data_IF_296583674821
#
_entry.id   IF_296583674821
#
_cell.length_a   1.000
_cell.length_b   1.000
_cell.length_c   1.000
_cell.angle_alpha   90.00
_cell.angle_beta   90.00
_cell.angle_gamma   90.00
#
_symmetry.space_group_name_H-M   'P 1'
#
loop_
_entity.id
_entity.type
_entity.pdbx_description
1 polymer ?
#
# COMPACT_ATOMS: atom_id res chain seq x y z
N UNK A 1 -9.13 2.05 -10.54
CA UNK A 1 -8.68 2.95 -9.71
C UNK A 1 -7.49 3.39 -10.65
N UNK A 2 -7.47 4.11 -11.45
CA UNK A 2 -6.15 4.66 -12.76
C UNK A 2 -5.00 5.61 -12.27
N UNK A 3 -5.43 6.06 -10.88
CA UNK A 3 -4.42 7.13 -10.24
C UNK A 3 -3.97 6.47 -8.55
N UNK A 4 -2.77 7.03 -8.23
CA UNK A 4 -2.27 6.70 -6.69
C UNK A 4 -3.36 7.71 -5.64
N UNK A 5 -3.19 7.31 -4.59
CA UNK A 5 -4.12 8.33 -3.69
C UNK A 5 -3.37 9.76 -3.18
N UNK A 6 -3.71 10.90 -3.59
CA UNK A 6 -3.57 11.54 -3.58
C UNK A 6 -3.29 12.28 -2.12
N UNK A 7 -3.05 11.72 -1.19
CA UNK A 7 -2.52 11.38 0.50
C UNK A 7 -0.94 11.09 0.02
N UNK A 8 -0.70 9.89 -1.26
CA UNK A 8 0.64 9.68 -0.95
C UNK A 8 1.68 11.01 -1.71
N UNK A 9 2.61 10.95 -0.91
CA UNK A 9 3.29 11.93 -1.07
C UNK A 9 4.77 11.05 -1.45
N UNK A 10 6.30 11.93 -1.46
CA UNK A 10 7.47 11.23 -1.82
C UNK A 10 7.46 10.82 -3.05
N UNK A 11 7.00 10.79 -4.48
CA UNK A 11 7.08 10.42 -5.18
C UNK A 11 6.16 9.38 -6.04
N UNK A 12 6.08 8.98 -7.54
CA UNK A 12 4.89 8.61 -8.19
C UNK A 12 5.44 6.90 -8.07
N UNK A 13 4.20 6.17 -8.27
CA UNK A 13 4.17 4.87 -8.26
C UNK A 13 4.63 4.60 -9.77
N UNK A 14 5.15 3.17 -9.73
CA UNK A 14 5.51 3.00 -11.07
C UNK A 14 4.03 2.14 -11.41
N UNK A 15 4.06 1.62 -13.06
CA UNK A 15 2.63 1.38 -13.63
C UNK A 15 2.76 0.03 -12.97
N UNK A 16 3.50 -1.01 -12.98
CA UNK A 16 3.15 -1.98 -12.17
C UNK A 16 2.65 -2.06 -10.51
N UNK A 17 3.16 -1.16 -10.06
CA UNK A 17 2.71 -0.90 -8.58
C UNK A 17 1.18 -0.07 -8.45
N UNK A 18 1.14 0.37 -9.28
CA UNK A 18 -0.57 0.50 -9.58
C UNK A 18 -1.62 -0.43 -10.01
N UNK A 19 -0.58 -1.30 -10.93
CA UNK A 19 -1.36 -2.68 -11.17
C UNK A 19 -1.62 -3.44 -9.69
N UNK A 20 -0.56 -3.52 -9.35
CA UNK A 20 -0.67 -4.06 -8.30
C UNK A 20 -1.43 -3.84 -6.66
N UNK A 21 -2.04 -1.96 -6.57
CA UNK A 21 -3.23 -1.79 -6.03
C UNK A 21 -4.08 -1.97 -6.40
N UNK A 22 -4.55 -1.73 -7.69
CA UNK A 22 -5.52 -1.87 -8.07
C UNK A 22 -6.09 -3.18 -8.04
N UNK A 23 -5.36 -4.19 -8.25
CA UNK A 23 -5.58 -5.50 -8.02
C UNK A 23 -5.65 -5.93 -6.13
N UNK A 24 -5.27 -5.64 -5.40
CA UNK A 24 -5.37 -5.73 -3.98
C UNK A 24 -6.55 -4.60 -3.52
N UNK A 25 -7.35 -3.14 -4.58
CA UNK A 25 -8.57 -3.13 -4.12
C UNK A 25 -9.55 -4.08 -4.64
N UNK A 26 -9.46 -4.53 -5.63
CA UNK A 26 -10.27 -5.42 -6.32
C UNK A 26 -10.67 -6.69 -5.26
N UNK A 27 -9.56 -6.99 -4.67
CA UNK A 27 -9.64 -8.40 -3.68
C UNK A 27 -10.36 -7.29 -2.26
N UNK A 28 -10.18 -6.47 -1.84
CA UNK A 28 -10.79 -5.60 -0.84
C UNK A 28 -12.35 -5.23 -1.36
N UNK A 29 -12.69 -4.91 -2.23
CA UNK A 29 -13.96 -4.52 -2.45
C UNK A 29 -14.92 -5.79 -2.86
N UNK A 30 -14.04 -6.85 -3.24
CA UNK A 30 -14.85 -8.17 -3.13
C UNK A 30 -14.67 -9.06 -2.05
N UNK A 31 -14.48 -8.43 -0.71
CA UNK A 31 -14.05 -9.15 0.28
C UNK A 31 -13.34 -10.41 0.16
N UNK A 32 -12.03 -10.44 -0.71
CA UNK A 32 -11.61 -11.63 -0.63
C UNK A 32 -10.32 -11.31 -0.05
N UNK A 33 -9.00 -12.49 0.30
CA UNK A 33 -7.58 -12.37 0.83
C UNK A 33 -6.88 -12.47 -0.51
N UNK A 34 -5.72 -12.38 -0.42
CA UNK A 34 -4.62 -12.40 -1.53
C UNK A 34 -3.32 -12.21 -1.13
N UNK A 35 -2.34 -13.00 -2.06
CA UNK A 35 -1.32 -12.88 -1.57
C UNK A 35 -0.38 -11.81 -2.47
N UNK A 36 0.32 -11.22 -2.44
CA UNK A 36 1.10 -10.67 -3.74
C UNK A 36 2.67 -11.07 -3.54
N UNK A 37 2.51 -11.70 -4.28
CA UNK A 37 4.03 -12.54 -4.91
C UNK A 37 4.94 -12.38 -5.69
N UNK A 38 4.80 -10.74 -6.05
CA UNK A 38 5.92 -9.97 -6.62
C UNK A 38 7.42 -10.29 -6.71
N UNK A 39 8.47 -10.60 -7.49
CA UNK A 39 9.63 -10.28 -7.57
C UNK A 39 10.29 -9.52 -6.32
N UNK A 40 11.80 -9.54 -5.53
CA UNK A 40 12.13 -8.93 -4.10
C UNK A 40 12.59 -7.38 -5.14
N UNK A 41 12.43 -6.35 -4.71
CA UNK A 41 12.48 -5.19 -4.64
C UNK A 41 11.75 -4.25 -5.43
N UNK A 42 10.35 -5.15 -5.78
CA UNK A 42 9.31 -4.00 -6.68
C UNK A 42 8.31 -3.66 -5.56
N UNK A 43 8.82 -3.29 -4.69
CA UNK A 43 8.01 -2.14 -3.52
C UNK A 43 6.84 -2.98 -2.95
N UNK A 44 6.94 -3.50 -2.63
CA UNK A 44 5.48 -4.60 -1.70
C UNK A 44 5.07 -3.31 -0.64
N UNK A 45 6.37 -3.08 0.38
CA UNK A 45 6.00 -1.45 1.15
C UNK A 45 5.07 -0.86 0.80
N UNK A 46 5.97 0.14 -0.46
CA UNK A 46 5.06 1.17 -1.14
C UNK A 46 3.52 0.57 -1.51
N UNK A 47 3.45 -0.47 -2.13
CA UNK A 47 2.41 -0.64 -2.37
C UNK A 47 1.40 -0.91 -1.67
N UNK A 48 1.93 -1.72 -0.42
CA UNK A 48 0.61 -2.07 1.10
C UNK A 48 0.42 0.03 1.79
N UNK A 49 1.51 0.34 1.73
CA UNK A 49 1.12 2.01 2.29
C UNK A 49 -0.02 2.59 1.08
N UNK A 50 -0.20 2.50 0.12
CA UNK A 50 -0.77 3.05 -0.68
C UNK A 50 -2.72 2.64 -0.85
N UNK A 51 -2.42 1.13 -0.80
CA UNK A 51 -3.40 0.50 -0.18
C UNK A 51 -4.17 1.21 1.08
N UNK A 52 -3.40 1.06 2.27
CA UNK A 52 -3.97 1.96 3.30
C UNK A 52 -4.39 3.26 3.20
N UNK A 53 -3.66 3.98 2.56
CA UNK A 53 -3.98 5.76 2.00
C UNK A 53 -5.16 5.63 1.05
N UNK A 54 -5.27 4.63 -0.14
CA UNK A 54 -6.66 4.64 -0.58
C UNK A 54 -7.77 4.51 0.16
N UNK A 55 -7.56 3.48 0.84
CA UNK A 55 -8.62 2.98 2.06
C UNK A 55 -9.31 3.76 3.00
N UNK A 56 -8.43 5.07 3.20
CA UNK A 56 -8.46 6.21 4.49
C UNK A 56 -9.26 7.28 3.76
N UNK A 57 -8.41 7.57 2.20
CA UNK A 57 -9.51 8.66 1.69
C UNK A 57 -10.37 8.38 0.74
N UNK A 58 -10.61 7.09 0.23
CA UNK A 58 -11.70 7.02 -0.95
C UNK A 58 -12.86 5.96 -0.58
N UNK A 59 -12.23 5.26 0.57
CA UNK A 59 -13.32 4.06 1.13
C UNK A 59 -13.80 4.55 2.76
N UNK A 60 -13.04 5.91 3.40
CA UNK A 60 -13.25 6.14 4.90
C UNK A 60 -12.91 5.34 5.59
N UNK A 61 -12.18 4.20 5.52
CA UNK A 61 -11.87 3.13 6.41
C UNK A 61 -10.13 3.57 6.80
N UNK A 62 -10.46 4.15 8.27
CA UNK A 62 -9.54 4.79 8.67
C UNK A 62 -8.77 3.91 9.49
N UNK A 63 -9.14 2.72 10.33
CA UNK A 63 -8.69 1.66 10.98
C UNK A 63 -9.90 1.17 12.20
N UNK A 64 -8.85 0.39 12.92
CA UNK A 64 -7.59 0.05 12.88
C UNK A 64 -7.03 -1.03 11.70
N UNK A 65 -5.78 -1.10 11.80
CA UNK A 65 -4.90 -1.78 10.22
C UNK A 65 -3.57 -2.35 10.95
N UNK A 66 -3.55 -3.25 11.20
CA UNK A 66 -2.25 -4.26 11.46
C UNK A 66 -1.49 -4.57 10.52
N UNK A 67 -0.46 -4.13 10.80
CA UNK A 67 0.91 -4.50 9.91
C UNK A 67 2.04 -5.73 10.74
N UNK A 68 2.32 -6.41 10.36
CA UNK A 68 3.89 -7.40 10.93
C UNK A 68 4.54 -7.75 9.86
N UNK A 69 5.79 -7.27 10.29
CA UNK A 69 6.95 -7.52 9.64
C UNK A 69 7.89 -8.07 10.67
N UNK A 70 8.52 -8.60 10.06
CA UNK A 70 10.15 -8.93 10.45
C UNK A 70 10.78 -8.02 11.45
N UNK A 71 11.50 -7.87 12.33
CA UNK A 71 12.40 -6.95 13.28
C UNK A 71 13.11 -6.14 12.79
N UNK A 72 13.82 -6.98 11.89
CA UNK A 72 14.97 -6.38 10.94
C UNK A 72 14.44 -5.39 9.73
N UNK A 73 13.25 -5.28 9.70
CA UNK A 73 12.72 -4.06 8.75
C UNK A 73 11.78 -3.28 8.98
N UNK A 74 11.22 -3.03 10.35
CA UNK A 74 10.49 -2.02 11.13
C UNK A 74 10.81 -0.67 11.05
N UNK A 75 12.37 -0.56 10.84
CA UNK A 75 12.59 0.83 10.81
C UNK A 75 12.14 1.59 9.37
N UNK A 76 12.55 0.24 8.28
CA UNK A 76 12.26 0.83 7.07
C UNK A 76 11.06 0.77 7.17
N UNK A 77 9.80 0.12 7.32
CA UNK A 77 8.82 0.55 7.43
C UNK A 77 8.27 1.78 8.25
N UNK A 78 8.62 2.12 9.29
CA UNK A 78 8.72 3.59 9.97
C UNK A 78 9.18 4.63 8.95
N UNK A 79 9.76 4.19 8.06
CA UNK A 79 10.66 5.30 7.58
C UNK A 79 9.79 5.95 5.97
N UNK A 80 9.41 4.96 5.56
CA UNK A 80 8.47 4.55 4.38
C UNK A 80 7.44 5.13 4.74
N UNK A 81 6.61 4.74 5.76
CA UNK A 81 5.06 5.41 6.13
C UNK A 81 5.30 7.29 6.25
N UNK A 82 6.91 7.73 7.14
CA UNK A 82 7.13 9.08 7.17
C UNK A 82 7.33 9.92 5.64
N UNK A 83 7.76 8.71 4.95
CA UNK A 83 7.95 9.47 3.47
C UNK A 83 6.68 9.54 3.06
N UNK A 84 5.95 8.21 2.56
CA UNK A 84 4.82 7.57 1.66
C UNK A 84 3.69 8.99 2.36
N UNK A 85 3.29 8.86 3.25
CA UNK A 85 2.02 8.88 4.10
C UNK A 85 2.54 9.48 5.56
N UNK A 86 2.83 10.98 5.50
CA UNK A 86 2.94 11.44 6.98
C UNK A 86 1.83 11.90 7.67
#
# INVERSE_FOLDING_TARGET
>A
VTEQPAMLQGGELRSYQVEGLQWMLSLFNNNLNGILADEMGLGKTIQTIALLAYLMENKGVSGPHLIVAPKAVLSNWVNEFATWAP
#
